data_IF_621331457466
#
_entry.id   IF_621331457466
#
_cell.length_a   1.000
_cell.length_b   1.000
_cell.length_c   1.000
_cell.angle_alpha   90.00
_cell.angle_beta   90.00
_cell.angle_gamma   90.00
#
_symmetry.space_group_name_H-M   'P 1'
#
loop_
_entity.id
_entity.type
_entity.pdbx_description
1 polymer ?
#
# COMPACT_ATOMS: atom_id res chain seq x y z
N UNK A 1 -67.00 -39.50 -44.73
CA UNK A 1 -67.39 -38.23 -44.34
C UNK A 1 -66.05 -37.91 -43.58
N UNK A 2 -65.96 -36.95 -43.63
CA UNK A 2 -64.06 -36.89 -42.88
C UNK A 2 -64.06 -36.28 -41.45
N UNK A 3 -62.87 -36.64 -40.94
CA UNK A 3 -62.14 -35.57 -39.78
C UNK A 3 -62.94 -35.56 -38.76
N UNK A 4 -62.74 -35.32 -37.08
CA UNK A 4 -61.23 -34.94 -36.79
C UNK A 4 -60.27 -35.73 -35.82
N UNK A 5 -58.89 -35.62 -36.19
CA UNK A 5 -57.79 -36.27 -34.87
C UNK A 5 -57.35 -34.47 -34.25
N UNK A 6 -57.88 -34.27 -33.24
CA UNK A 6 -57.11 -33.25 -32.26
C UNK A 6 -55.38 -33.45 -31.67
N UNK A 7 -54.87 -33.40 -32.00
CA UNK A 7 -53.31 -33.16 -31.95
C UNK A 7 -53.10 -31.83 -31.04
N UNK A 8 -53.22 -31.76 -30.20
CA UNK A 8 -52.70 -30.32 -29.22
C UNK A 8 -51.27 -30.57 -29.07
N UNK A 9 -50.28 -29.67 -29.81
CA UNK A 9 -49.02 -29.26 -30.01
C UNK A 9 -48.97 -28.03 -28.77
N UNK A 10 -48.41 -28.46 -27.86
CA UNK A 10 -48.42 -27.41 -26.82
C UNK A 10 -46.71 -27.15 -27.46
N UNK A 11 -46.57 -25.70 -27.83
CA UNK A 11 -45.30 -25.67 -27.98
C UNK A 11 -44.51 -24.41 -26.66
N UNK A 12 -43.23 -25.20 -26.47
CA UNK A 12 -42.84 -24.80 -25.51
C UNK A 12 -42.28 -23.25 -25.39
N UNK A 13 -42.38 -21.87 -25.44
CA UNK A 13 -41.23 -21.40 -26.02
C UNK A 13 -40.31 -20.66 -25.12
N UNK A 14 -39.34 -21.61 -24.71
CA UNK A 14 -38.21 -21.18 -23.87
C UNK A 14 -37.57 -19.16 -24.26
N UNK A 15 -38.34 -18.26 -23.98
CA UNK A 15 -37.45 -17.22 -23.54
C UNK A 15 -36.30 -17.30 -22.66
N UNK A 16 -34.88 -17.48 -23.43
CA UNK A 16 -33.77 -17.25 -22.77
C UNK A 16 -33.16 -15.78 -23.25
N UNK A 17 -33.23 -15.08 -21.82
CA UNK A 17 -33.33 -13.51 -22.02
C UNK A 17 -31.76 -13.48 -21.08
N UNK A 18 -30.89 -12.93 -21.94
CA UNK A 18 -29.53 -12.60 -21.25
C UNK A 18 -29.60 -11.66 -20.15
N UNK A 19 -29.38 -12.02 -19.10
CA UNK A 19 -29.00 -11.18 -17.96
C UNK A 19 -28.00 -10.49 -18.32
N UNK A 20 -27.72 -9.29 -18.59
CA UNK A 20 -26.12 -8.51 -18.30
C UNK A 20 -26.01 -8.44 -17.06
N UNK A 21 -25.25 -8.71 -16.60
CA UNK A 21 -24.44 -8.82 -15.38
C UNK A 21 -23.62 -7.95 -15.21
N UNK A 22 -24.06 -6.42 -14.44
CA UNK A 22 -23.11 -5.60 -14.55
C UNK A 22 -22.19 -5.99 -13.35
N UNK A 23 -21.19 -6.88 -13.96
CA UNK A 23 -19.83 -7.14 -13.54
C UNK A 23 -19.11 -5.97 -13.03
N UNK A 24 -19.54 -5.69 -11.61
CA UNK A 24 -18.31 -5.14 -10.66
C UNK A 24 -17.35 -5.35 -10.92
N UNK A 25 -16.61 -5.02 -11.96
CA UNK A 25 -15.50 -5.00 -12.31
C UNK A 25 -14.66 -4.86 -10.66
N UNK A 26 -14.15 -5.66 -10.26
CA UNK A 26 -13.39 -5.74 -8.72
C UNK A 26 -12.21 -4.84 -9.59
N UNK A 27 -12.22 -3.47 -9.07
CA UNK A 27 -11.15 -2.71 -9.06
C UNK A 27 -9.91 -3.31 -8.77
N UNK A 28 -9.41 -3.99 -9.23
CA UNK A 28 -7.97 -4.57 -8.91
C UNK A 28 -7.42 -3.14 -8.06
N UNK A 29 -7.65 -3.44 -6.87
CA UNK A 29 -6.57 -2.14 -5.94
C UNK A 29 -5.08 -2.47 -6.27
N UNK A 30 -4.82 -1.74 -6.51
CA UNK A 30 -3.31 -1.29 -6.85
C UNK A 30 -2.62 -2.29 -5.46
N UNK A 31 -1.76 -2.48 -5.89
CA UNK A 31 -0.58 -3.82 -4.68
C UNK A 31 -0.56 -3.16 -4.02
N UNK A 32 -1.39 -3.72 -2.54
CA UNK A 32 -1.57 -3.45 -1.44
C UNK A 32 -0.69 -4.24 -0.66
N UNK A 33 -0.08 -3.97 0.20
CA UNK A 33 0.71 -4.83 1.44
C UNK A 33 -0.85 -5.01 2.23
N UNK A 34 -0.95 -6.43 2.89
CA UNK A 34 -1.89 -7.15 3.19
C UNK A 34 -1.77 -6.97 4.78
N UNK A 35 -0.94 -6.66 5.45
CA UNK A 35 -0.81 -6.06 6.59
C UNK A 35 0.39 -5.17 6.93
N UNK A 36 0.56 -4.91 8.52
CA UNK A 36 1.30 -3.85 8.84
C UNK A 36 2.83 -4.36 8.52
N UNK A 37 3.65 -3.82 7.31
CA UNK A 37 5.20 -4.51 6.92
C UNK A 37 6.01 -2.99 8.28
N UNK A 38 6.91 -3.82 8.51
CA UNK A 38 7.77 -2.99 9.58
C UNK A 38 9.24 -3.56 8.91
N UNK A 39 10.40 -2.60 8.64
CA UNK A 39 11.63 -2.31 8.78
C UNK A 39 12.55 -2.35 9.49
N UNK A 40 13.56 -2.47 9.92
CA UNK A 40 14.38 -2.09 10.43
C UNK A 40 15.85 -1.30 9.44
N UNK A 41 16.07 0.08 9.18
CA UNK A 41 17.16 0.48 8.56
C UNK A 41 18.51 -0.22 8.47
N UNK A 42 19.17 -1.29 7.94
CA UNK A 42 20.51 -1.83 8.10
C UNK A 42 21.52 -0.92 7.29
N UNK A 43 21.04 -0.16 6.43
CA UNK A 43 22.39 0.94 5.45
C UNK A 43 21.57 2.18 4.83
N UNK A 44 22.70 3.07 4.73
CA UNK A 44 21.73 4.12 3.92
C UNK A 44 23.13 4.53 2.92
N UNK A 45 22.63 4.88 1.82
CA UNK A 45 23.68 5.12 0.42
C UNK A 45 24.78 3.83 0.72
N UNK A 46 24.87 3.03 1.11
CA UNK A 46 25.95 2.08 0.85
C UNK A 46 26.64 2.05 1.72
N UNK A 47 26.14 2.67 3.46
CA UNK A 47 27.05 2.50 4.18
C UNK A 47 26.16 1.83 5.22
N UNK A 48 26.50 0.67 6.19
CA UNK A 48 25.87 0.78 7.21
C UNK A 48 25.62 1.32 8.16
N UNK A 49 24.40 1.48 8.46
CA UNK A 49 24.35 1.79 9.97
C UNK A 49 24.96 1.26 11.23
N UNK A 50 25.42 2.15 12.44
CA UNK A 50 26.18 1.55 13.30
C UNK A 50 25.61 2.48 14.30
N UNK A 51 24.91 2.03 15.17
CA UNK A 51 24.23 2.49 16.45
C UNK A 51 24.91 2.68 17.69
N UNK A 52 24.85 3.67 18.25
CA UNK A 52 25.52 4.30 19.52
C UNK A 52 24.69 4.10 20.28
N UNK A 53 25.29 3.66 21.94
CA UNK A 53 25.09 3.50 23.35
C UNK A 53 23.72 4.10 23.16
N UNK A 54 22.73 3.19 23.73
CA UNK A 54 21.08 4.31 23.89
C UNK A 54 20.74 5.00 22.49
N UNK A 55 21.54 4.61 21.45
CA UNK A 55 20.51 4.78 20.03
C UNK A 55 19.60 4.06 19.92
N UNK A 56 18.41 4.64 19.37
CA UNK A 56 17.08 3.23 18.91
C UNK A 56 17.34 3.61 17.57
N UNK A 57 17.21 2.20 17.15
CA UNK A 57 16.86 1.71 15.61
C UNK A 57 16.25 2.54 15.14
N UNK A 58 17.05 3.07 13.65
CA UNK A 58 15.38 3.51 12.36
C UNK A 58 14.59 2.73 11.90
N UNK A 59 13.73 3.17 11.68
CA UNK A 59 12.41 1.98 11.85
C UNK A 59 11.70 2.79 10.30
N UNK A 60 11.21 1.70 9.87
CA UNK A 60 10.17 2.52 8.39
C UNK A 60 8.89 0.91 8.98
N UNK A 61 7.88 1.69 8.93
CA UNK A 61 6.40 1.19 9.45
C UNK A 61 5.40 1.57 8.80
N UNK A 62 4.96 0.55 7.58
CA UNK A 62 4.04 1.32 6.62
C UNK A 62 2.21 0.45 7.06
N UNK A 63 1.46 1.08 7.17
CA UNK A 63 0.15 1.07 7.45
C UNK A 63 -0.79 0.63 6.11
N UNK A 64 -1.09 -0.36 5.55
CA UNK A 64 -1.45 -0.58 4.68
C UNK A 64 -3.07 -0.04 4.27
N UNK A 65 -3.91 -0.60 5.54
CA UNK A 65 -5.38 0.37 5.51
C UNK A 65 -5.47 1.42 5.72
N UNK A 66 -4.53 2.03 6.30
CA UNK A 66 -4.69 3.49 6.41
C UNK A 66 -3.73 4.62 5.74
N UNK A 67 -2.96 3.59 4.64
CA UNK A 67 -2.39 4.86 3.36
C UNK A 67 -1.12 5.78 4.51
N UNK A 68 -0.68 4.75 5.74
CA UNK A 68 0.13 5.77 6.45
C UNK A 68 1.63 5.51 6.55
N UNK A 69 2.72 5.70 6.65
CA UNK A 69 4.09 5.26 6.65
C UNK A 69 4.50 5.77 8.71
N UNK A 70 5.25 5.20 9.46
CA UNK A 70 5.60 6.15 10.46
C UNK A 70 6.72 5.06 10.78
N UNK A 71 7.65 5.96 12.27
CA UNK A 71 8.62 4.94 12.72
C UNK A 71 9.64 6.27 13.40
N UNK A 72 10.98 5.81 13.98
CA UNK A 72 12.19 6.19 14.09
C UNK A 72 13.03 6.81 13.18
N UNK A 73 13.10 8.00 12.85
CA UNK A 73 14.43 8.24 11.87
C UNK A 73 15.60 8.61 12.70
N UNK A 74 15.69 8.46 13.80
CA UNK A 74 16.73 8.69 14.31
C UNK A 74 17.09 9.40 15.73
N UNK A 75 16.68 10.52 16.41
CA UNK A 75 16.62 11.52 17.41
C UNK A 75 14.87 11.41 16.83
N UNK A 76 14.23 11.71 16.37
CA UNK A 76 12.56 11.97 16.09
C UNK A 76 11.76 10.55 15.59
N UNK A 77 10.44 10.37 16.53
CA UNK A 77 9.52 10.21 15.22
C UNK A 77 9.41 10.26 14.08
N UNK A 78 8.75 10.23 13.28
CA UNK A 78 8.30 10.38 12.15
C UNK A 78 7.24 10.10 11.42
N UNK A 79 6.32 10.58 10.98
CA UNK A 79 4.96 10.01 10.12
C UNK A 79 4.32 10.82 8.54
N UNK A 80 3.96 10.38 7.89
CA UNK A 80 3.20 10.63 6.85
C UNK A 80 2.55 9.56 6.23
N UNK A 81 1.71 10.16 4.87
CA UNK A 81 0.74 8.91 3.87
C UNK A 81 1.97 8.70 2.92
N UNK A 82 1.58 7.55 2.22
CA UNK A 82 2.51 7.15 1.08
C UNK A 82 1.19 6.35 -0.02
N UNK A 83 1.88 6.99 -1.08
CA UNK A 83 1.14 5.45 -2.45
C UNK A 83 1.70 5.11 -2.68
N UNK A 84 1.30 3.53 -3.24
CA UNK A 84 1.98 2.57 -3.70
C UNK A 84 1.69 2.96 -5.35
N UNK A 85 2.68 2.54 -6.25
CA UNK A 85 2.62 2.71 -8.05
C UNK A 85 3.13 1.37 -8.66
N UNK A 86 3.01 1.27 -10.04
CA UNK A 86 3.22 -0.07 -10.69
C UNK A 86 3.22 -1.23 -10.25
N UNK A 87 2.16 -2.03 -9.62
CA UNK A 87 2.19 -3.03 -8.98
C UNK A 87 2.83 -3.00 -7.80
N UNK A 88 3.02 -2.15 -6.82
CA UNK A 88 4.05 -2.38 -5.72
C UNK A 88 5.40 -2.01 -5.98
N UNK A 89 5.71 -1.84 -6.43
CA UNK A 89 7.09 -1.41 -7.09
C UNK A 89 7.80 -0.26 -6.67
N UNK A 90 6.86 0.35 -6.53
CA UNK A 90 7.61 1.90 -5.93
C UNK A 90 6.48 2.17 -4.76
N UNK A 91 7.45 3.27 -3.60
CA UNK A 91 6.51 3.66 -2.61
C UNK A 91 6.61 5.27 -2.72
N UNK A 92 5.82 6.15 -3.08
CA UNK A 92 5.92 7.51 -2.87
C UNK A 92 5.75 8.06 -1.63
N UNK A 93 6.16 8.90 -0.73
CA UNK A 93 5.93 8.86 0.42
C UNK A 93 5.53 10.89 0.76
N UNK A 94 3.86 11.27 1.19
CA UNK A 94 4.65 12.76 1.06
C UNK A 94 5.02 13.53 2.30
N UNK A 95 4.73 14.79 2.17
CA UNK A 95 5.62 15.35 3.20
C UNK A 95 5.59 14.87 4.58
N UNK A 96 6.75 14.58 4.84
CA UNK A 96 6.89 14.38 6.29
C UNK A 96 7.13 15.13 7.31
N UNK A 97 5.97 14.32 8.68
CA UNK A 97 6.19 15.28 10.13
C UNK A 97 7.40 14.69 10.75
N UNK A 98 7.67 15.30 11.67
CA UNK A 98 8.51 14.71 13.14
C UNK A 98 8.18 15.17 14.19
N UNK A 99 8.51 14.75 15.19
CA UNK A 99 8.88 14.99 16.65
C UNK A 99 9.93 16.05 16.10
N UNK A 100 10.15 17.07 17.63
CA UNK A 100 11.29 17.83 18.10
C UNK A 100 11.94 17.53 19.24
N UNK A 101 12.38 16.43 19.12
CA UNK A 101 13.50 15.77 20.43
C UNK A 101 14.92 16.63 20.34
N UNK A 102 15.53 16.77 21.21
CA UNK A 102 16.78 16.80 21.08
C UNK A 102 18.07 15.98 21.29
N UNK A 103 18.71 15.61 20.27
CA UNK A 103 19.60 14.51 20.80
C UNK A 103 21.14 14.60 20.17
N UNK A 104 22.17 14.06 20.77
CA UNK A 104 23.50 14.03 20.07
C UNK A 104 23.45 14.36 18.57
N UNK A 105 24.25 14.82 18.16
CA UNK A 105 24.45 15.17 16.61
C UNK A 105 24.62 14.19 16.12
N UNK A 106 25.49 13.05 16.10
CA UNK A 106 25.68 11.80 15.74
C UNK A 106 23.97 11.23 14.83
N UNK A 107 23.12 11.63 15.71
CA UNK A 107 21.42 10.86 15.49
C UNK A 107 20.42 12.16 14.77
N UNK A 108 21.29 12.97 15.32
CA UNK A 108 20.22 13.96 14.53
C UNK A 108 21.14 14.14 13.15
N UNK A 109 21.87 13.76 12.50
CA UNK A 109 22.55 13.32 11.31
C UNK A 109 21.83 12.44 10.37
N UNK A 110 21.89 11.68 11.28
CA UNK A 110 21.78 10.30 10.46
C UNK A 110 19.98 10.59 9.97
N UNK A 111 19.50 11.11 11.15
CA UNK A 111 17.89 11.50 10.95
C UNK A 111 17.43 12.45 10.04
N UNK A 112 18.64 13.56 9.09
CA UNK A 112 18.54 14.73 8.00
C UNK A 112 18.69 13.57 7.33
N UNK A 113 20.17 12.56 6.94
CA UNK A 113 19.76 11.95 6.09
C UNK A 113 18.92 10.71 5.43
N UNK A 114 18.13 10.08 6.70
CA UNK A 114 17.35 9.29 6.45
C UNK A 114 15.83 9.89 6.09
N UNK A 115 15.20 11.14 6.33
CA UNK A 115 14.33 11.71 5.94
C UNK A 115 14.65 12.64 4.73
N UNK A 116 15.85 12.73 4.41
CA UNK A 116 16.12 13.11 2.80
C UNK A 116 16.37 12.02 1.52
N UNK A 117 16.55 11.00 2.28
CA UNK A 117 16.09 9.68 1.20
C UNK A 117 14.93 9.11 1.40
N UNK A 118 14.01 9.51 2.21
CA UNK A 118 13.08 8.78 2.05
C UNK A 118 11.94 9.75 1.11
N UNK A 119 11.98 11.15 1.32
CA UNK A 119 11.54 12.20 0.76
C UNK A 119 11.81 12.19 -1.02
N UNK A 120 12.98 11.61 -1.13
CA UNK A 120 13.60 11.40 -2.83
C UNK A 120 13.14 10.02 -3.57
N UNK A 121 12.70 8.79 -2.41
CA UNK A 121 12.05 7.88 -3.48
C UNK A 121 10.81 8.29 -4.08
N UNK A 122 10.97 8.52 -5.57
CA UNK A 122 10.50 8.60 -6.50
C UNK A 122 10.01 7.45 -7.41
N UNK A 123 9.08 7.81 -8.63
CA UNK A 123 8.78 6.59 -9.43
C UNK A 123 9.82 6.93 -10.67
#
# INVERSE_FOLDING_TARGET
MKRLILFTLTSLLAMAGCRSQKNNVEVVTEPQFDSEVWWQLGSIRGKGVQYEQGQQPITLNLNPEANTANGRSGCNRYFCNYKSSDEGKFIAFSEMNSTKMACPEPWMKIERQYLQVLAKVDH
#
